data_IF_929166805801
#
_entry.id   IF_929166805801
#
_cell.length_a   1.000
_cell.length_b   1.000
_cell.length_c   1.000
_cell.angle_alpha   90.00
_cell.angle_beta   90.00
_cell.angle_gamma   90.00
#
_symmetry.space_group_name_H-M   'P 1'
#
loop_
_entity.id
_entity.type
_entity.pdbx_description
1 polymer ?
#
# COMPACT_ATOMS: atom_id res chain seq x y z
N UNK A 1 47.12 40.60 19.82
CA UNK A 1 45.75 40.03 20.34
C UNK A 1 45.07 38.82 18.76
N UNK A 2 44.20 38.28 19.14
CA UNK A 2 44.33 37.15 18.16
C UNK A 2 43.29 37.48 16.85
N UNK A 3 43.41 37.06 15.63
CA UNK A 3 41.90 36.63 14.78
C UNK A 3 42.96 35.69 14.19
N UNK A 4 42.55 33.92 13.89
CA UNK A 4 42.35 33.24 13.66
C UNK A 4 41.27 33.10 12.75
N UNK A 5 40.68 33.37 12.20
CA UNK A 5 39.90 33.15 11.34
C UNK A 5 39.45 31.81 10.31
N UNK A 6 39.22 30.82 11.39
CA UNK A 6 39.09 29.58 10.49
C UNK A 6 37.77 29.37 9.76
N UNK A 7 37.52 29.38 8.64
CA UNK A 7 36.59 29.44 7.44
C UNK A 7 36.12 27.58 7.94
N UNK A 8 35.32 27.28 8.46
CA UNK A 8 34.29 26.31 8.54
C UNK A 8 33.69 25.95 7.17
N UNK A 9 33.95 25.46 6.17
CA UNK A 9 33.06 24.92 5.28
C UNK A 9 32.51 23.52 5.56
N UNK A 10 31.07 24.55 6.03
CA UNK A 10 29.60 22.84 6.32
C UNK A 10 29.41 21.89 5.28
N UNK A 11 30.38 21.11 5.19
CA UNK A 11 29.56 20.24 4.16
C UNK A 11 28.64 19.65 4.99
N UNK A 12 27.63 19.86 4.33
CA UNK A 12 26.20 19.57 4.27
C UNK A 12 25.88 18.07 3.34
N UNK A 13 26.64 16.97 3.88
CA UNK A 13 25.94 15.41 3.77
C UNK A 13 24.63 15.38 3.87
N UNK A 14 23.90 15.88 2.66
CA UNK A 14 22.80 14.87 2.43
C UNK A 14 22.48 13.43 2.53
N UNK A 15 22.73 13.01 3.50
CA UNK A 15 22.34 11.62 3.65
C UNK A 15 21.06 11.54 3.01
N UNK A 16 20.85 10.82 1.42
CA UNK A 16 19.94 10.72 0.75
C UNK A 16 19.14 9.06 1.44
N UNK A 17 18.32 9.15 2.09
CA UNK A 17 17.50 7.96 2.66
C UNK A 17 16.51 7.25 1.89
N UNK A 18 17.61 6.28 1.13
CA UNK A 18 17.02 5.74 -0.10
C UNK A 18 15.87 4.63 0.76
N UNK A 19 14.11 5.15 1.42
CA UNK A 19 13.27 4.04 1.78
C UNK A 19 13.22 2.95 0.92
N UNK A 20 14.20 1.94 0.54
CA UNK A 20 14.02 0.43 0.57
C UNK A 20 12.83 -0.11 0.96
N UNK A 21 11.51 -0.57 0.16
CA UNK A 21 10.66 -1.48 1.01
C UNK A 21 10.54 -2.13 1.68
N UNK A 22 10.71 -2.36 2.75
CA UNK A 22 11.17 -3.60 3.60
C UNK A 22 10.25 -4.49 3.38
N UNK A 23 10.59 -5.77 3.21
CA UNK A 23 10.04 -6.85 2.72
C UNK A 23 8.59 -7.52 3.75
N UNK A 24 8.04 -7.85 3.44
CA UNK A 24 6.47 -8.28 4.16
C UNK A 24 6.60 -9.81 4.32
N UNK A 25 6.92 -10.08 5.72
CA UNK A 25 6.76 -11.28 6.32
C UNK A 25 5.81 -11.69 6.67
N UNK A 26 4.16 -11.14 7.02
CA UNK A 26 3.32 -11.74 7.78
C UNK A 26 1.63 -11.54 6.86
N UNK A 27 0.48 -11.82 6.91
CA UNK A 27 -0.54 -11.19 6.41
C UNK A 27 -0.65 -10.18 6.90
N UNK A 28 -0.90 -10.01 8.49
CA UNK A 28 -1.31 -8.63 9.09
C UNK A 28 -0.26 -7.28 8.79
N UNK A 29 0.86 -7.56 8.00
CA UNK A 29 1.88 -6.56 7.33
C UNK A 29 1.30 -6.48 6.01
N UNK A 30 0.96 -7.55 5.12
CA UNK A 30 0.18 -7.51 3.94
C UNK A 30 -0.75 -6.36 3.96
N UNK A 31 -1.77 -7.00 4.86
CA UNK A 31 -3.09 -6.02 5.15
C UNK A 31 -2.79 -4.45 5.16
N UNK A 32 -1.87 -4.27 6.21
CA UNK A 32 -1.77 -2.84 6.51
C UNK A 32 -1.02 -2.06 5.65
N UNK A 33 0.10 -2.77 4.89
CA UNK A 33 0.96 -2.19 3.39
C UNK A 33 -0.11 -1.92 2.37
N UNK A 34 -1.42 -2.91 2.42
CA UNK A 34 -2.31 -2.71 1.14
C UNK A 34 -3.81 -1.49 2.02
N UNK A 35 -3.90 -1.62 3.24
CA UNK A 35 -4.61 -0.59 3.79
C UNK A 35 -4.16 0.88 3.39
N UNK A 36 -2.90 1.05 3.76
CA UNK A 36 -1.98 2.32 3.61
C UNK A 36 -2.07 2.24 1.85
N UNK A 37 -1.81 2.02 0.91
CA UNK A 37 -1.86 2.21 0.05
C UNK A 37 -3.04 2.49 -0.78
N UNK A 38 -4.33 1.78 -0.31
CA UNK A 38 -5.59 1.92 -0.44
C UNK A 38 -5.92 3.76 -0.39
N UNK A 39 -5.83 4.03 1.10
CA UNK A 39 -5.91 5.89 1.45
C UNK A 39 -5.05 6.66 0.81
N UNK A 40 -3.80 6.17 0.75
CA UNK A 40 -3.09 7.24 -0.08
C UNK A 40 -3.50 7.36 -1.62
N UNK A 41 -3.43 6.34 -2.22
CA UNK A 41 -3.94 6.55 -4.05
C UNK A 41 -5.67 6.88 -3.81
N UNK A 42 -6.39 6.92 -2.57
CA UNK A 42 -8.08 6.71 -3.13
C UNK A 42 -8.37 5.78 -3.83
N UNK A 43 -8.15 4.68 -4.07
CA UNK A 43 -8.92 3.58 -4.85
C UNK A 43 -10.57 3.41 -4.90
N UNK A 44 -10.76 3.77 -3.74
CA UNK A 44 -12.03 3.71 -3.56
C UNK A 44 -12.65 4.63 -2.74
N UNK A 45 -14.07 5.50 -3.15
CA UNK A 45 -14.83 6.45 -2.18
C UNK A 45 -15.38 5.71 -0.62
N UNK A 46 -15.04 4.15 -0.48
CA UNK A 46 -15.32 3.49 0.79
C UNK A 46 -14.93 4.28 1.57
N UNK A 47 -15.09 4.22 2.89
CA UNK A 47 -14.54 4.62 4.23
C UNK A 47 -14.01 3.80 4.88
N UNK A 48 -12.40 3.28 5.42
CA UNK A 48 -11.62 2.54 5.65
C UNK A 48 -12.10 1.46 6.26
N UNK A 49 -13.08 1.69 7.09
CA UNK A 49 -13.86 0.58 8.17
C UNK A 49 -14.95 0.21 7.19
N UNK A 50 -15.23 0.31 6.17
CA UNK A 50 -16.24 -0.75 5.16
C UNK A 50 -15.72 -1.53 4.24
N UNK A 51 -14.02 -1.45 4.55
CA UNK A 51 -13.28 -2.17 3.66
C UNK A 51 -12.94 -3.80 4.88
N UNK A 52 -12.88 -4.69 3.94
CA UNK A 52 -12.35 -6.13 4.60
C UNK A 52 -11.26 -6.38 3.21
N UNK A 53 -10.43 -7.18 4.00
CA UNK A 53 -8.94 -7.43 3.34
C UNK A 53 -9.05 -8.99 4.10
N UNK A 54 -8.34 -9.06 2.97
CA UNK A 54 -8.48 -11.00 2.88
C UNK A 54 -7.30 -11.19 2.25
N UNK A 55 -5.69 -11.61 3.36
CA UNK A 55 -5.16 -12.30 2.97
C UNK A 55 -4.78 -13.69 2.44
N UNK A 56 -3.70 -13.61 1.28
CA UNK A 56 -3.55 -14.95 1.12
C UNK A 56 -1.87 -15.25 0.65
N UNK A 57 -1.06 -16.02 1.50
CA UNK A 57 0.30 -16.63 1.65
C UNK A 57 0.05 -17.23 -0.07
N UNK A 58 1.46 -16.67 -0.75
CA UNK A 58 1.50 -17.18 -1.79
C UNK A 58 3.07 -17.77 -1.76
N UNK A 59 3.50 -18.12 -3.34
CA UNK A 59 5.09 -18.66 -3.23
C UNK A 59 6.10 -17.54 -3.17
N UNK A 60 5.51 -16.56 -3.87
CA UNK A 60 6.41 -15.22 -4.00
C UNK A 60 6.28 -13.64 -3.09
N UNK A 61 4.86 -14.64 -2.48
CA UNK A 61 4.40 -12.94 -0.94
C UNK A 61 3.21 -13.46 -0.71
N UNK A 62 2.50 -12.38 -1.01
CA UNK A 62 1.00 -12.12 -0.50
C UNK A 62 -0.14 -11.66 -1.68
N UNK A 63 -0.94 -12.27 -1.63
CA UNK A 63 -2.40 -11.82 -2.37
C UNK A 63 -3.29 -11.39 -1.55
N UNK A 64 -3.54 -10.00 -1.44
CA UNK A 64 -4.72 -9.91 -0.75
C UNK A 64 -5.84 -8.64 -1.23
N UNK A 65 -7.29 -9.54 -1.17
CA UNK A 65 -8.08 -8.76 -1.82
C UNK A 65 -8.60 -7.60 -0.70
N UNK A 66 -9.36 -6.49 -1.77
CA UNK A 66 -9.81 -5.44 -0.91
C UNK A 66 -11.41 -6.06 -1.36
N UNK A 67 -12.20 -6.07 -0.42
CA UNK A 67 -13.87 -6.17 -0.91
C UNK A 67 -14.63 -5.41 0.19
N UNK A 68 -15.64 -5.11 -0.28
CA UNK A 68 -16.77 -4.14 0.39
C UNK A 68 -17.05 -5.43 1.89
N UNK A 69 -17.27 -4.38 3.00
CA UNK A 69 -17.50 -4.78 4.06
C UNK A 69 -19.03 -4.73 4.26
N UNK A 70 -19.87 -5.47 3.92
CA UNK A 70 -21.34 -5.38 4.33
C UNK A 70 -21.89 -5.57 5.92
N UNK A 71 -22.94 -4.64 6.60
CA UNK A 71 -23.33 -4.70 7.39
C UNK A 71 -23.75 -3.57 8.08
N UNK A 72 -24.74 -3.47 9.31
CA UNK A 72 -25.47 -2.64 9.44
C UNK A 72 -24.58 -1.04 9.35
N UNK A 73 -23.68 -1.02 9.74
CA UNK A 73 -22.84 0.80 9.38
C UNK A 73 -22.56 0.60 8.18
N UNK A 74 -22.12 -0.16 7.44
CA UNK A 74 -21.65 -0.15 5.78
C UNK A 74 -23.01 -0.02 4.98
N UNK A 75 -23.59 -0.80 5.14
CA UNK A 75 -24.85 -1.49 4.21
C UNK A 75 -24.63 -2.08 3.92
N UNK A 76 -25.53 -2.49 2.04
CA UNK A 76 -24.92 -4.27 1.18
C UNK A 76 -25.77 -5.46 2.41
N UNK A 77 -25.86 -6.47 1.37
CA UNK A 77 -26.10 -7.87 1.66
C UNK A 77 -24.97 -8.07 2.82
N UNK A 78 -25.75 -8.82 4.12
CA UNK A 78 -24.60 -9.37 5.18
C UNK A 78 -24.20 -10.56 4.48
N UNK A 79 -25.19 -10.96 3.79
CA UNK A 79 -24.62 -12.35 3.44
C UNK A 79 -23.44 -12.61 1.89
N UNK A 80 -22.77 -11.18 1.85
CA UNK A 80 -22.27 -10.69 0.16
C UNK A 80 -20.99 -10.14 0.83
N UNK A 81 -19.24 -10.00 0.11
CA UNK A 81 -18.45 -9.36 0.27
C UNK A 81 -17.96 -9.16 -0.84
N UNK A 82 -18.63 -8.10 -1.97
CA UNK A 82 -18.34 -8.35 -3.21
C UNK A 82 -16.85 -7.69 -3.20
N UNK A 83 -16.06 -8.19 -4.23
CA UNK A 83 -14.70 -8.07 -4.34
C UNK A 83 -14.55 -6.28 -5.33
N UNK A 84 -14.02 -5.47 -4.55
CA UNK A 84 -13.17 -4.01 -5.39
C UNK A 84 -11.93 -4.55 -6.77
N UNK A 85 -11.02 -5.04 -5.84
CA UNK A 85 -9.39 -5.20 -6.58
C UNK A 85 -8.82 -5.76 -5.68
N UNK A 86 -7.53 -6.66 -6.32
CA UNK A 86 -6.95 -7.08 -5.46
C UNK A 86 -5.61 -6.54 -5.71
N UNK A 87 -4.13 -6.99 -4.33
CA UNK A 87 -3.05 -6.73 -4.96
C UNK A 87 -2.01 -8.00 -4.81
N UNK A 88 -1.18 -8.01 -5.45
CA UNK A 88 0.16 -8.85 -5.49
C UNK A 88 1.23 -8.44 -4.89
N UNK A 89 2.03 -8.42 -3.51
CA UNK A 89 3.17 -8.04 -2.60
C UNK A 89 4.13 -9.18 -2.65
N UNK A 90 5.58 -8.20 -3.73
CA UNK A 90 6.87 -9.44 -3.50
C UNK A 90 7.26 -9.68 -1.76
N UNK A 91 7.30 -11.05 -1.67
CA UNK A 91 7.79 -11.15 0.20
C UNK A 91 8.97 -10.17 0.35
N UNK A 92 10.19 -10.30 -0.85
CA UNK A 92 11.68 -10.23 -0.50
C UNK A 92 11.38 -8.51 -0.73
N UNK A 93 11.31 -8.10 -1.61
CA UNK A 93 11.05 -6.17 -1.96
C UNK A 93 10.05 -5.71 -1.44
N UNK A 94 8.65 -6.14 -0.53
CA UNK A 94 7.46 -5.50 -0.10
C UNK A 94 7.34 -4.69 -1.71
N UNK A 95 7.27 -4.36 -2.85
CA UNK A 95 6.81 -3.99 -3.92
C UNK A 95 5.34 -4.43 -4.69
N UNK A 96 4.13 -3.71 -4.48
CA UNK A 96 3.19 -3.91 -4.67
C UNK A 96 2.57 -4.06 -6.16
N UNK A 97 1.51 -4.04 -6.52
CA UNK A 97 0.73 -4.39 -7.46
C UNK A 97 -0.23 -4.58 -7.28
N UNK A 98 -0.98 -3.61 -8.28
CA UNK A 98 -2.86 -3.80 -7.73
C UNK A 98 -3.28 -4.39 -9.21
N UNK A 99 -5.01 -4.88 -9.39
CA UNK A 99 -5.65 -4.71 -10.86
C UNK A 99 -7.00 -3.46 -10.63
N UNK A 100 -6.79 -2.46 -9.35
CA UNK A 100 -7.69 -1.27 -9.15
C UNK A 100 -7.69 -0.60 -10.70
N UNK A 101 -8.91 -0.45 -10.90
CA UNK A 101 -8.92 0.63 -11.88
C UNK A 101 -7.97 1.38 -11.74
N UNK A 102 -7.34 2.49 -13.01
CA UNK A 102 -6.90 3.45 -12.81
C UNK A 102 -8.16 4.91 -12.98
N UNK A 103 -7.69 5.66 -12.11
CA UNK A 103 -8.69 6.96 -12.00
C UNK A 103 -9.13 7.26 -13.85
N UNK A 104 -10.80 7.50 -13.49
CA UNK A 104 -11.48 7.54 -14.88
C UNK A 104 -11.60 6.14 -16.13
N UNK A 105 -10.77 5.13 -15.76
CA UNK A 105 -10.87 4.51 -16.41
C UNK A 105 -11.67 3.11 -16.39
N UNK A 106 -11.98 1.96 -17.08
CA UNK A 106 -12.53 1.52 -16.71
C UNK A 106 -11.88 -0.14 -16.22
N UNK A 107 -12.14 -1.27 -15.67
CA UNK A 107 -11.39 -2.25 -14.27
C UNK A 107 -10.76 -3.45 -16.02
N UNK A 108 -9.52 -3.65 -16.17
CA UNK A 108 -9.22 -4.48 -17.41
C UNK A 108 -9.20 -5.68 -16.61
N UNK A 109 -8.54 -6.05 -15.42
CA UNK A 109 -7.89 -7.27 -14.20
C UNK A 109 -6.47 -7.16 -14.31
N UNK A 110 -5.97 -6.17 -15.58
CA UNK A 110 -4.34 -6.18 -15.08
C UNK A 110 -3.80 -5.97 -14.13
N UNK A 111 -2.71 -6.41 -13.36
CA UNK A 111 -2.35 -5.40 -12.56
C UNK A 111 -0.69 -4.89 -12.67
N UNK A 112 -1.04 -3.34 -12.14
CA UNK A 112 0.07 -2.48 -12.54
C UNK A 112 0.80 -2.02 -11.29
N UNK A 113 1.57 -1.92 -11.09
CA UNK A 113 2.82 -1.25 -10.16
C UNK A 113 1.98 0.06 -9.30
N UNK A 114 2.15 -0.21 -8.35
CA UNK A 114 1.30 1.29 -7.54
C UNK A 114 2.27 1.63 -6.89
N UNK A 115 3.94 1.21 -6.35
CA UNK A 115 4.90 1.87 -5.84
C UNK A 115 6.15 2.09 -6.72
#
# INVERSE_FOLDING_TARGET
MKAMHVWMAALLTAASFSARAEGVHSEEQAIRRVSESVARNQLTSLKPECLMFMAEKTKQGYTVDVREKHDAQCGGDPATAPRLFSYEIDRRSGKMKTDAAAPDSEWTGEYRAID
#
